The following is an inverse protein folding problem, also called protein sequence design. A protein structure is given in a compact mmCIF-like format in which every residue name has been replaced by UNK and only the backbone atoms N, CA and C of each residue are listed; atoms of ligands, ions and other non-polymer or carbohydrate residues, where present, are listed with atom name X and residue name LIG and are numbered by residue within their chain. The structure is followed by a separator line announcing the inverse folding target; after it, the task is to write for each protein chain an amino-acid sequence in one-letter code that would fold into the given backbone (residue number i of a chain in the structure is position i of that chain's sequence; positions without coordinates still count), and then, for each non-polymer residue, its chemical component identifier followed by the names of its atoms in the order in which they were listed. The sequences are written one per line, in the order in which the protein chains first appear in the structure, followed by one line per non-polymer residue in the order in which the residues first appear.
data_IF_604667372031
#
_entry.id   IF_604667372031
#
_cell.length_a   1.000
_cell.length_b   1.000
_cell.length_c   1.000
_cell.angle_alpha   90.00
_cell.angle_beta   90.00
_cell.angle_gamma   90.00
#
_symmetry.space_group_name_H-M   'P 1'
#
loop_
_entity.id
_entity.type
_entity.pdbx_description
1 polymer ?
#
# COMPACT_ATOMS: atom_id res chain seq x y z
N UNK A 1 39.73 -7.42 -18.09
CA UNK A 1 39.19 -6.63 -19.10
C UNK A 1 37.61 -6.73 -18.16
N UNK A 2 37.66 -5.59 -16.99
CA UNK A 2 35.68 -5.89 -16.56
C UNK A 2 35.12 -5.13 -16.93
N UNK A 3 34.14 -6.00 -17.60
CA UNK A 3 33.21 -5.26 -18.12
C UNK A 3 32.39 -4.34 -17.18
N UNK A 4 32.63 -3.13 -16.66
CA UNK A 4 31.75 -2.20 -16.24
C UNK A 4 30.59 -1.64 -16.85
N UNK A 5 29.84 -2.41 -17.28
CA UNK A 5 28.20 -2.14 -17.15
C UNK A 5 27.33 -1.91 -15.73
N UNK A 6 27.90 -1.35 -15.04
CA UNK A 6 27.26 -0.63 -13.88
C UNK A 6 25.16 -0.66 -14.43
N UNK A 7 24.94 -1.89 -13.92
CA UNK A 7 23.37 -1.40 -13.90
C UNK A 7 23.21 -0.81 -13.37
N UNK A 8 22.49 0.53 -13.55
CA UNK A 8 22.05 1.51 -12.61
C UNK A 8 20.70 0.90 -12.31
N UNK A 9 20.48 0.85 -11.04
CA UNK A 9 19.94 0.42 -10.27
C UNK A 9 18.66 1.99 -10.20
N UNK A 10 17.96 1.33 -11.19
CA UNK A 10 16.96 2.57 -11.76
C UNK A 10 16.03 2.53 -10.23
N UNK A 11 14.98 3.77 -9.89
CA UNK A 11 14.16 3.25 -9.09
C UNK A 11 13.16 2.93 -9.38
N UNK A 12 11.95 2.49 -9.13
CA UNK A 12 10.62 2.00 -9.42
C UNK A 12 10.10 3.40 -9.91
N UNK A 13 10.24 4.88 -10.37
CA UNK A 13 9.64 5.41 -10.63
C UNK A 13 10.28 5.83 -12.33
N UNK A 14 11.84 5.70 -11.94
CA UNK A 14 12.70 5.36 -13.53
C UNK A 14 12.37 4.91 -14.34
N UNK A 15 12.18 3.27 -13.81
CA UNK A 15 11.96 2.34 -14.53
C UNK A 15 10.25 2.28 -14.64
N UNK A 16 9.27 3.06 -14.05
CA UNK A 16 7.98 3.12 -14.75
C UNK A 16 8.03 4.42 -16.08
N UNK A 17 9.29 5.05 -16.01
CA UNK A 17 9.24 6.43 -16.85
C UNK A 17 10.12 5.80 -17.81
N UNK A 18 10.58 5.13 -18.07
CA UNK A 18 11.61 4.40 -19.09
C UNK A 18 10.56 3.17 -19.75
N UNK A 19 9.90 2.85 -19.45
CA UNK A 19 9.27 1.45 -19.80
C UNK A 19 7.76 1.96 -20.23
N UNK A 20 7.59 1.97 -21.66
CA UNK A 20 6.05 2.43 -22.39
C UNK A 20 4.94 3.37 -21.05
N UNK A 21 4.94 3.40 -20.19
CA UNK A 21 4.41 3.39 -19.05
C UNK A 21 4.20 5.31 -19.11
N UNK A 22 5.12 6.06 -20.06
CA UNK A 22 5.51 7.28 -20.09
C UNK A 22 4.13 7.97 -20.58
N UNK A 23 2.81 7.36 -21.13
CA UNK A 23 1.75 7.69 -21.69
C UNK A 23 0.50 7.86 -20.84
N UNK A 24 -0.56 9.41 -21.21
CA UNK A 24 -1.71 9.40 -20.02
C UNK A 24 -1.86 8.30 -19.91
N UNK A 25 -1.82 7.34 -20.48
CA UNK A 25 -3.01 6.24 -19.99
C UNK A 25 -2.35 5.42 -18.23
N UNK A 26 -1.26 5.92 -18.12
CA UNK A 26 -0.46 5.12 -17.10
C UNK A 26 0.04 6.22 -15.66
N UNK A 27 -0.18 7.47 -15.99
CA UNK A 27 -0.19 8.53 -15.25
C UNK A 27 -0.85 8.27 -13.58
N UNK A 28 -2.24 8.14 -13.67
CA UNK A 28 -2.96 7.22 -12.14
C UNK A 28 -2.49 6.53 -11.57
N UNK A 29 -1.77 5.15 -12.73
CA UNK A 29 -0.92 4.15 -11.82
C UNK A 29 0.42 4.43 -11.09
N UNK A 30 1.11 5.55 -11.85
CA UNK A 30 1.89 6.17 -11.16
C UNK A 30 1.51 7.09 -10.07
N UNK A 31 0.81 7.98 -10.06
CA UNK A 31 0.56 8.59 -8.73
C UNK A 31 -0.17 8.12 -8.04
N UNK A 32 -0.32 6.86 -8.17
CA UNK A 32 -1.07 6.00 -7.13
C UNK A 32 0.35 5.05 -6.61
N UNK A 33 1.16 4.35 -7.19
CA UNK A 33 2.15 4.08 -6.51
C UNK A 33 3.78 4.94 -5.85
N UNK A 34 3.24 6.48 -6.41
CA UNK A 34 3.86 7.82 -5.96
C UNK A 34 2.92 7.76 -3.75
N UNK A 35 1.87 7.23 -3.91
CA UNK A 35 0.90 7.37 -2.57
C UNK A 35 1.30 6.32 -1.73
N UNK A 36 1.49 5.26 -2.44
CA UNK A 36 1.91 4.14 -1.65
C UNK A 36 3.16 4.14 -1.46
N UNK A 37 4.46 5.22 -1.85
CA UNK A 37 5.92 4.99 -1.76
C UNK A 37 5.30 5.91 -0.40
N UNK A 38 4.54 6.82 -0.61
CA UNK A 38 5.10 8.62 0.44
C UNK A 38 4.30 7.56 1.84
N UNK A 39 3.37 6.96 2.07
CA UNK A 39 2.80 6.24 2.97
C UNK A 39 4.15 5.26 3.40
N UNK A 40 4.61 4.59 2.54
CA UNK A 40 5.91 3.91 2.93
C UNK A 40 6.89 4.62 4.07
N UNK A 41 7.75 5.55 3.60
CA UNK A 41 8.44 6.55 3.61
C UNK A 41 8.42 7.21 5.42
N UNK A 42 6.83 6.76 5.36
CA UNK A 42 6.24 7.62 6.92
C UNK A 42 5.72 6.83 7.77
N UNK A 43 5.65 5.30 7.62
CA UNK A 43 6.15 4.03 8.42
C UNK A 43 7.79 3.79 8.65
N UNK A 44 7.99 3.87 7.63
CA UNK A 44 9.87 3.67 8.15
C UNK A 44 9.75 4.48 8.60
N UNK A 45 9.63 6.27 8.82
CA UNK A 45 10.27 7.19 9.91
C UNK A 45 9.52 6.72 11.13
N UNK A 46 8.53 6.70 11.40
CA UNK A 46 7.61 6.04 12.68
C UNK A 46 8.27 4.68 13.41
N UNK A 47 8.48 3.64 12.28
CA UNK A 47 9.88 2.36 13.01
C UNK A 47 10.68 3.02 13.21
N UNK A 48 11.34 3.85 12.70
CA UNK A 48 13.14 4.29 12.93
C UNK A 48 12.63 5.34 14.55
N UNK A 49 11.67 5.62 14.49
CA UNK A 49 11.75 6.99 15.75
C UNK A 49 11.12 6.17 16.44
N UNK A 50 9.99 5.51 16.78
CA UNK A 50 9.27 4.80 17.67
C UNK A 50 10.20 3.24 18.18
N UNK A 51 11.09 2.81 17.43
CA UNK A 51 12.20 2.03 18.51
C UNK A 51 12.90 2.48 19.20
N UNK A 52 13.24 3.96 19.04
CA UNK A 52 13.99 4.70 20.22
C UNK A 52 13.06 5.05 21.35
N UNK A 53 11.76 4.82 21.38
CA UNK A 53 11.01 5.39 22.16
C UNK A 53 10.19 4.16 22.95
N UNK A 54 10.99 3.12 22.77
CA UNK A 54 10.48 1.53 23.45
C UNK A 54 9.16 1.69 23.43
N UNK A 55 8.25 1.92 22.24
CA UNK A 55 7.04 1.54 22.34
C UNK A 55 5.93 1.03 20.91
N UNK A 56 7.02 0.26 20.51
CA UNK A 56 6.45 0.21 18.75
C UNK A 56 5.68 -1.35 19.36
N UNK A 57 6.21 -1.95 20.28
CA UNK A 57 5.39 -3.36 20.48
C UNK A 57 4.36 -3.47 21.05
N UNK A 58 3.81 -2.11 21.69
CA UNK A 58 2.57 -2.60 22.71
C UNK A 58 1.61 -3.23 21.82
N UNK A 59 0.62 -3.76 22.52
CA UNK A 59 -0.59 -4.44 21.97
C UNK A 59 -1.99 -3.18 22.30
N UNK A 60 -2.54 -3.21 21.41
CA UNK A 60 -4.16 -2.26 21.57
C UNK A 60 -4.50 -2.62 22.18
N UNK A 61 -5.06 -4.49 22.57
CA UNK A 61 -6.47 -4.82 23.00
C UNK A 61 -7.15 -5.76 21.86
N UNK A 62 -6.75 -5.22 20.32
CA UNK A 62 -7.44 -5.78 19.77
C UNK A 62 -7.15 -6.53 18.37
N UNK A 63 -8.18 -7.13 17.42
CA UNK A 63 -7.49 -8.18 16.78
C UNK A 63 -7.42 -7.80 15.58
N UNK A 64 -7.15 -7.93 14.19
CA UNK A 64 -7.26 -7.66 12.99
C UNK A 64 -8.12 -8.66 12.53
N UNK A 65 -8.10 -8.50 10.85
CA UNK A 65 -9.31 -9.59 10.31
C UNK A 65 -9.06 -10.44 10.18
N UNK A 66 -7.77 -11.23 10.54
CA UNK A 66 -7.57 -12.78 10.90
C UNK A 66 -7.51 -13.16 12.40
N UNK A 67 -8.16 -12.43 13.28
CA UNK A 67 -8.25 -12.89 14.00
C UNK A 67 -6.82 -12.38 15.45
N UNK A 68 -5.53 -12.11 14.94
CA UNK A 68 -4.48 -11.61 15.38
C UNK A 68 -4.23 -10.69 16.60
N UNK A 69 -3.05 -10.65 17.59
CA UNK A 69 -3.42 -9.56 18.28
C UNK A 69 -2.91 -7.97 17.54
N UNK A 70 -3.06 -6.85 17.28
CA UNK A 70 -2.55 -5.83 16.71
C UNK A 70 -1.92 -4.82 17.29
N UNK A 71 -0.80 -4.67 16.92
CA UNK A 71 -0.19 -3.86 17.53
C UNK A 71 -0.37 -1.99 17.49
N UNK A 72 0.39 -1.30 18.13
CA UNK A 72 -0.36 0.07 18.11
C UNK A 72 0.60 0.41 16.60
N UNK A 73 1.78 -0.21 15.93
CA UNK A 73 2.22 0.34 14.84
C UNK A 73 1.35 -0.31 13.60
N UNK A 74 0.34 -1.26 13.45
CA UNK A 74 -0.13 -1.43 12.92
C UNK A 74 -0.94 -0.93 12.27
N UNK A 75 -1.62 -0.22 13.22
CA UNK A 75 -2.84 0.99 13.40
C UNK A 75 -2.22 2.26 12.58
N UNK A 76 -0.95 2.22 13.32
CA UNK A 76 -0.58 3.69 12.44
C UNK A 76 -0.04 3.73 11.02
N UNK A 77 0.79 2.51 10.66
CA UNK A 77 0.85 2.27 9.29
C UNK A 77 -0.31 2.45 8.45
N UNK A 78 -1.43 1.49 8.93
CA UNK A 78 -2.49 1.33 8.27
C UNK A 78 -2.90 2.77 8.09
N UNK A 79 -2.99 3.80 9.07
CA UNK A 79 -4.10 5.20 8.68
C UNK A 79 -2.94 5.78 8.27
N UNK A 80 -1.40 5.98 8.05
CA UNK A 80 -0.94 6.24 7.07
C UNK A 80 -1.14 6.11 5.87
N UNK A 81 -1.04 4.85 5.32
CA UNK A 81 -1.59 4.32 4.16
C UNK A 81 -2.82 4.89 3.89
N UNK A 82 -3.92 4.47 4.16
CA UNK A 82 -5.51 4.79 3.71
C UNK A 82 -5.39 6.45 3.85
N UNK A 83 -4.77 7.22 4.83
CA UNK A 83 -4.86 8.58 4.67
C UNK A 83 -3.95 9.55 3.49
N UNK A 84 -2.94 8.71 3.22
CA UNK A 84 -1.74 8.75 1.16
C UNK A 84 -2.98 8.45 0.39
N UNK A 85 -3.44 7.22 0.43
CA UNK A 85 -4.20 6.73 -0.76
C UNK A 85 -5.66 8.08 -1.36
N UNK A 86 -6.35 8.40 -0.07
CA UNK A 86 -7.41 8.74 0.13
C UNK A 86 -6.65 10.67 -0.13
N UNK A 87 -6.10 11.12 0.22
CA UNK A 87 -5.55 12.29 -0.17
C UNK A 87 -4.81 12.36 -1.72
N UNK A 88 -4.52 11.27 -2.10
CA UNK A 88 -3.91 10.86 -2.98
C UNK A 88 -5.14 11.12 -4.32
N UNK A 89 -5.77 10.61 -4.28
CA UNK A 89 -7.40 10.43 -5.27
C UNK A 89 -6.99 9.95 -6.80
N UNK A 90 -6.17 9.00 -5.98
CA UNK A 90 -5.73 7.93 -7.43
C UNK A 90 -5.98 6.40 -6.77
N UNK A 91 -6.70 6.19 -6.35
CA UNK A 91 -7.27 5.17 -5.62
C UNK A 91 -9.01 5.16 -5.32
N UNK A 92 -9.80 3.95 -6.01
CA UNK A 92 -11.61 4.31 -5.36
C UNK A 92 -11.94 3.54 -3.78
N UNK A 93 -10.66 3.16 -3.95
CA UNK A 93 -11.03 1.98 -2.10
C UNK A 93 -10.06 1.62 -2.13
N UNK A 94 -9.70 0.70 -0.48
CA UNK A 94 -8.93 -0.23 -0.17
C UNK A 94 -9.26 -1.18 0.89
N UNK A 95 -8.92 -2.48 0.39
CA UNK A 95 -8.94 -3.41 1.49
C UNK A 95 -7.86 -3.39 2.18
N UNK A 96 -7.61 -3.66 3.57
CA UNK A 96 -6.76 -3.56 4.87
C UNK A 96 -6.89 -4.46 5.25
N UNK A 97 -5.68 -5.30 5.84
CA UNK A 97 -5.71 -6.67 6.46
C UNK A 97 -6.18 -5.91 7.83
N UNK A 98 -5.66 -4.67 8.37
CA UNK A 98 -6.04 -4.32 9.42
C UNK A 98 -7.45 -3.48 10.23
N UNK A 99 -8.44 -4.13 8.65
CA UNK A 99 -9.99 -3.23 8.98
C UNK A 99 -10.75 -4.80 8.60
N UNK A 100 -11.87 -4.65 9.04
CA UNK A 100 -12.38 -5.48 9.38
C UNK A 100 -13.65 -5.43 7.64
N UNK A 101 -13.81 -4.13 7.42
CA UNK A 101 -14.54 -3.41 6.26
C UNK A 101 -13.27 -2.90 5.20
N UNK A 102 -14.23 -2.99 4.21
CA UNK A 102 -13.11 -2.28 2.98
C UNK A 102 -13.56 -0.86 3.38
N UNK A 103 -12.64 0.28 2.76
CA UNK A 103 -12.82 1.58 3.20
C UNK A 103 -13.12 2.61 1.34
N UNK A 104 -13.92 3.11 1.47
CA UNK A 104 -13.96 3.23 -0.29
C UNK A 104 -13.89 5.25 0.32
N UNK A 105 -13.39 5.83 -0.82
CA UNK A 105 -12.83 7.12 -0.79
C UNK A 105 -14.10 8.07 -1.85
N UNK A 106 -14.43 8.84 -0.75
CA UNK A 106 -16.03 9.75 -1.18
C UNK A 106 -15.49 11.07 -2.23
N UNK A 107 -14.26 11.25 -1.93
CA UNK A 107 -13.60 12.62 -2.93
C UNK A 107 -13.87 12.51 -4.46
N UNK A 108 -13.94 13.48 -5.61
CA UNK A 108 -14.47 13.02 -6.31
C UNK A 108 -13.51 12.16 -6.99
N UNK A 109 -12.01 12.57 -7.04
CA UNK A 109 -10.87 11.92 -7.51
C UNK A 109 -11.42 11.06 -7.37
N UNK A 110 -11.24 10.08 -6.53
CA UNK A 110 -10.72 8.68 -6.09
C UNK A 110 -12.09 8.18 -6.67
N UNK A 111 -13.81 8.16 -6.48
CA UNK A 111 -14.51 8.35 -7.11
C UNK A 111 -14.59 7.96 -8.43
N UNK A 112 -13.56 8.46 -9.58
CA UNK A 112 -13.95 9.02 -10.62
C UNK A 112 -12.19 7.49 -11.39
N UNK A 113 -11.66 7.19 -9.79
CA UNK A 113 -10.07 6.61 -10.07
C UNK A 113 -10.73 5.02 -11.03
N UNK A 114 -9.78 4.78 -11.58
CA UNK A 114 -10.06 3.40 -12.06
C UNK A 114 -9.63 2.43 -11.41
N UNK A 115 -8.93 2.74 -9.92
CA UNK A 115 -7.59 1.55 -9.00
C UNK A 115 -8.55 1.53 -7.80
N UNK A 116 -8.42 0.57 -7.43
CA UNK A 116 -8.95 -0.27 -6.07
C UNK A 116 -7.30 -1.45 -6.07
N UNK A 117 -7.32 -1.08 -3.91
CA UNK A 117 -5.97 -1.48 -3.49
C UNK A 117 -5.88 -2.37 -3.14
N UNK A 118 -5.53 -3.62 -2.25
CA UNK A 118 -5.85 -4.34 -1.70
C UNK A 118 -3.98 -4.54 -0.28
N UNK A 119 -4.18 -4.02 0.50
CA UNK A 119 -2.77 -4.03 1.68
C UNK A 119 -2.81 -4.45 2.87
N UNK A 120 -1.64 -4.91 2.90
CA UNK A 120 -1.31 -5.41 4.09
C UNK A 120 -0.44 -4.31 4.72
N UNK A 121 -0.57 -3.24 5.50
CA UNK A 121 0.29 -2.31 5.75
C UNK A 121 1.58 -2.32 6.24
N UNK A 122 1.83 -3.69 7.54
CA UNK A 122 3.09 -3.68 7.86
C UNK A 122 3.31 -5.11 8.55
N UNK A 123 3.24 -6.45 7.34
CA UNK A 123 3.60 -7.42 7.23
C UNK A 123 4.89 -7.95 7.97
N UNK A 124 4.99 -9.01 8.84
CA UNK A 124 5.63 -9.28 9.98
C UNK A 124 5.95 -8.60 10.70
N UNK A 125 4.78 -7.60 11.72
CA UNK A 125 4.29 -6.82 12.23
C UNK A 125 4.87 -7.60 14.05
N UNK A 126 4.11 -8.80 13.97
CA UNK A 126 4.10 -9.54 15.15
C UNK A 126 5.88 -10.23 15.55
N UNK A 127 7.04 -9.91 14.36
CA UNK A 127 8.13 -10.35 15.05
C UNK A 127 9.03 -8.84 15.08
N UNK A 128 8.27 -7.60 15.17
CA UNK A 128 8.94 -6.72 15.72
C UNK A 128 10.04 -6.33 16.65
N UNK A 129 9.40 -6.95 17.81
CA UNK A 129 10.11 -7.08 19.12
C UNK A 129 11.60 -7.82 19.07
N UNK A 130 11.91 -8.76 18.16
CA UNK A 130 13.06 -9.56 17.99
C UNK A 130 13.95 -8.86 16.43
N UNK A 131 13.41 -7.87 16.71
CA UNK A 131 14.02 -6.66 14.79
C UNK A 131 14.49 -7.66 13.61
N UNK A 132 12.65 -8.71 13.52
CA UNK A 132 13.05 -8.92 11.72
C UNK A 132 12.71 -8.03 11.17
N UNK A 133 12.82 -7.94 9.97
CA UNK A 133 12.40 -7.26 8.85
C UNK A 133 11.20 -7.42 8.70
N UNK A 134 10.37 -6.00 8.50
CA UNK A 134 9.14 -5.64 8.30
C UNK A 134 8.86 -4.87 6.85
N UNK A 135 7.59 -5.43 6.66
CA UNK A 135 7.23 -4.38 5.19
C UNK A 135 5.77 -4.72 5.20
N UNK A 136 5.61 -3.78 3.62
CA UNK A 136 4.19 -3.31 3.60
C UNK A 136 3.76 -4.41 1.96
N UNK A 137 2.89 -4.83 2.10
CA UNK A 137 2.25 -5.94 1.03
C UNK A 137 1.32 -5.36 0.36
N UNK A 138 1.41 -4.87 -1.07
CA UNK A 138 0.42 -4.42 -1.78
C UNK A 138 -0.48 -5.53 -2.92
N UNK A 139 -1.49 -4.94 -3.34
CA UNK A 139 -2.06 -5.53 -4.79
C UNK A 139 -2.72 -4.56 -5.38
N UNK A 140 -2.55 -3.79 -6.78
CA UNK A 140 -3.31 -2.79 -7.76
C UNK A 140 -4.30 -3.75 -8.49
N UNK A 141 -5.47 -3.13 -8.41
CA UNK A 141 -6.61 -4.21 -9.40
C UNK A 141 -7.30 -3.25 -10.15
N UNK A 142 -7.62 -2.98 -11.53
CA UNK A 142 -8.86 -2.29 -12.05
C UNK A 142 -10.23 -2.05 -10.80
N UNK A 143 -10.41 -1.21 -10.62
CA UNK A 143 -12.14 -0.87 -10.60
C UNK A 143 -13.25 -1.51 -11.12
N UNK A 144 -13.89 -2.77 -11.50
CA UNK A 144 -14.99 -3.01 -11.96
C UNK A 144 -15.52 -2.24 -12.99
N UNK A 145 -16.13 -1.92 -14.31
CA UNK A 145 -16.40 -0.92 -14.81
C UNK A 145 -18.40 -0.78 -14.89
N UNK A 146 -18.32 -1.77 -14.24
CA UNK A 146 -19.93 -2.36 -14.06
C UNK A 146 -20.28 -1.51 -12.33
N UNK A 147 -19.21 -1.67 -12.02
CA UNK A 147 -19.70 -0.93 -10.34
C UNK A 147 -20.00 0.37 -10.36
N UNK A 148 -21.31 0.65 -9.80
CA UNK A 148 -21.34 1.83 -10.10
C UNK A 148 -21.13 2.70 -8.55
N UNK A 149 -20.83 1.84 -7.05
CA UNK A 149 -20.84 1.71 -5.98
C UNK A 149 -19.80 0.56 -5.66
N UNK A 150 -18.49 0.66 -4.78
CA UNK A 150 -17.96 -0.65 -4.89
C UNK A 150 -18.40 -1.08 -3.76
N UNK A 151 -18.23 -2.42 -3.66
CA UNK A 151 -19.00 -3.30 -2.46
C UNK A 151 -17.39 -4.70 -2.42
N UNK A 152 -17.20 -5.15 -1.82
CA UNK A 152 -16.41 -6.26 -1.29
C UNK A 152 -15.93 -6.85 -2.23
N UNK A 153 -17.16 -7.16 -2.98
CA UNK A 153 -16.87 -8.67 -4.38
C UNK A 153 -16.24 -7.75 -5.35
N UNK A 154 -16.16 -6.77 -5.28
CA UNK A 154 -15.39 -5.99 -5.95
C UNK A 154 -13.81 -6.06 -6.31
N UNK A 155 -13.33 -6.31 -4.91
CA UNK A 155 -11.65 -6.82 -4.32
C UNK A 155 -11.55 -7.91 -4.56
N UNK A 156 -12.62 -8.85 -5.06
CA UNK A 156 -12.73 -10.49 -4.70
C UNK A 156 -12.06 -10.50 -6.69
N UNK A 157 -10.76 -10.27 -7.29
CA UNK A 157 -11.00 -10.62 -8.24
C UNK A 157 -9.57 -11.84 -8.30
N UNK A 158 -9.39 -12.25 -9.93
CA UNK A 158 -8.35 -13.21 -10.04
C UNK A 158 -6.94 -12.99 -10.22
N UNK A 159 -5.92 -13.47 -9.35
CA UNK A 159 -4.50 -12.44 -9.39
C UNK A 159 -3.68 -12.49 -10.75
N UNK A 160 -4.40 -13.08 -11.67
CA UNK A 160 -4.17 -12.62 -13.06
C UNK A 160 -4.39 -11.13 -13.44
N UNK A 161 -5.33 -11.06 -12.61
CA UNK A 161 -5.92 -9.20 -12.84
C UNK A 161 -5.37 -7.78 -12.28
N UNK A 162 -4.23 -8.71 -11.56
CA UNK A 162 -3.39 -7.22 -11.13
C UNK A 162 -2.78 -6.37 -12.03
N UNK A 163 -2.63 -5.71 -11.70
CA UNK A 163 -1.88 -4.27 -12.87
C UNK A 163 -0.69 -4.03 -12.04
N UNK A 164 -0.66 -3.79 -11.11
CA UNK A 164 0.43 -4.01 -10.31
C UNK A 164 0.74 -4.44 -8.75
N UNK A 165 1.83 -5.07 -8.30
CA UNK A 165 2.30 -5.96 -6.91
C UNK A 165 3.19 -5.34 -6.48
N UNK A 166 3.50 -5.21 -5.23
CA UNK A 166 5.04 -5.05 -4.60
C UNK A 166 5.09 -4.77 -3.32
N UNK A 167 6.13 -5.02 -2.79
CA UNK A 167 6.74 -4.89 -1.46
C UNK A 167 7.51 -3.84 -1.42
N UNK A 168 7.31 -3.11 -0.01
CA UNK A 168 8.14 -2.19 0.45
C UNK A 168 8.67 -2.07 1.83
#
# INVERSE_FOLDING_TARGET
MYDSKVNEKLTAYQYLLKDKLSGDKNRELIALLKDLKLAGRQVSKELNTGALAGSLGDYTGSKNSHGEKVKKLDLIANNLFIKSLENGGNCAGVVSEENEKIVIFNNENSKNSKYIVLIDPLDGSSNIDVNVPVGTIFSILKKPKSSKKLTSKDFLQEGKKQVAAGYI
#
